data_IF_281640479883
#
_entry.id   IF_281640479883
#
_cell.length_a   1.000
_cell.length_b   1.000
_cell.length_c   1.000
_cell.angle_alpha   90.00
_cell.angle_beta   90.00
_cell.angle_gamma   90.00
#
_symmetry.space_group_name_H-M   'P 1'
#
loop_
_entity.id
_entity.type
_entity.pdbx_description
1 polymer ?
#
# COMPACT_ATOMS: atom_id res chain seq x y z
N UNK A 1 -17.26 5.71 18.63
CA UNK A 1 -16.85 6.30 16.75
C UNK A 1 -16.04 4.67 15.91
N UNK A 2 -16.87 4.96 15.06
CA UNK A 2 -16.49 4.09 14.13
C UNK A 2 -14.82 4.13 13.77
N UNK A 3 -13.68 3.65 13.21
CA UNK A 3 -12.34 4.00 12.48
C UNK A 3 -12.85 4.61 11.07
N UNK A 4 -12.58 5.57 9.97
CA UNK A 4 -12.84 5.51 8.69
C UNK A 4 -12.03 4.35 7.98
N UNK A 5 -12.60 4.11 6.69
CA UNK A 5 -11.84 2.91 5.85
C UNK A 5 -10.70 3.53 5.53
N UNK A 6 -10.57 4.98 5.00
CA UNK A 6 -9.38 5.50 4.90
C UNK A 6 -8.57 5.27 5.76
N UNK A 7 -8.81 5.30 6.96
CA UNK A 7 -7.60 4.99 8.58
C UNK A 7 -7.43 3.77 8.40
N UNK A 8 -8.34 2.96 8.25
CA UNK A 8 -7.76 1.23 8.30
C UNK A 8 -6.81 1.31 7.17
N UNK A 9 -6.99 1.89 6.12
CA UNK A 9 -5.62 1.56 4.74
C UNK A 9 -4.61 2.10 5.20
N UNK A 10 -4.71 3.43 6.29
CA UNK A 10 -3.55 3.93 6.11
C UNK A 10 -2.30 3.18 7.43
N UNK A 11 -3.43 2.74 8.26
CA UNK A 11 -3.00 1.86 9.45
C UNK A 11 -2.27 0.18 9.14
N UNK A 12 -2.89 -0.19 7.71
CA UNK A 12 -2.06 -1.10 6.59
C UNK A 12 -0.67 -0.59 6.25
N UNK A 13 -0.75 0.28 5.99
CA UNK A 13 0.77 0.84 5.17
C UNK A 13 1.70 1.44 6.42
N UNK A 14 1.21 1.74 7.41
CA UNK A 14 1.74 2.06 8.72
C UNK A 14 2.60 1.04 9.66
N UNK A 15 2.14 -0.29 9.82
CA UNK A 15 2.50 -1.16 10.05
C UNK A 15 3.86 -1.31 9.64
N UNK A 16 4.25 -1.90 10.95
CA UNK A 16 6.02 -2.21 10.52
C UNK A 16 6.36 -3.52 10.27
N UNK A 17 6.80 -3.81 8.97
CA UNK A 17 7.25 -4.79 8.43
C UNK A 17 6.95 -5.16 6.98
N UNK A 18 7.55 -5.82 6.19
CA UNK A 18 6.77 -5.96 4.53
C UNK A 18 5.06 -6.13 4.42
N UNK A 19 4.94 -5.68 3.81
CA UNK A 19 3.24 -5.40 3.09
C UNK A 19 3.05 -7.04 2.52
N UNK A 20 2.29 -7.80 2.87
CA UNK A 20 2.23 -9.03 2.75
C UNK A 20 0.56 -8.86 1.78
N UNK A 21 0.62 -10.22 0.69
CA UNK A 21 -0.44 -10.20 0.35
C UNK A 21 -2.12 -10.79 1.45
N UNK A 22 -1.78 -10.53 2.73
CA UNK A 22 -2.70 -10.63 3.70
C UNK A 22 -3.36 -9.41 3.33
N UNK A 23 -2.38 -8.16 3.91
CA UNK A 23 -2.84 -6.89 3.70
C UNK A 23 -3.59 -6.14 2.33
N UNK A 24 -2.84 -6.85 1.75
CA UNK A 24 -3.44 -6.67 0.46
C UNK A 24 -5.06 -7.27 0.13
N UNK A 25 -5.19 -8.32 0.60
CA UNK A 25 -6.83 -9.06 0.64
C UNK A 25 -7.66 -7.98 1.78
N UNK A 26 -6.44 -7.30 2.78
CA UNK A 26 -7.96 -6.40 3.84
C UNK A 26 -7.74 -4.71 3.27
N UNK A 27 -6.84 -4.45 1.97
CA UNK A 27 -7.32 -3.16 1.63
C UNK A 27 -8.14 -3.40 0.38
N UNK A 28 -8.37 -4.68 -0.75
CA UNK A 28 -9.66 -5.23 -0.95
C UNK A 28 -11.07 -5.38 -0.34
N UNK A 29 -10.45 -5.74 0.89
CA UNK A 29 -11.88 -5.59 1.23
C UNK A 29 -12.68 -3.90 1.91
N UNK A 30 -11.60 -3.07 2.35
CA UNK A 30 -11.78 -1.57 2.51
C UNK A 30 -12.01 -1.06 1.12
N UNK A 31 -11.81 -1.48 -0.08
CA UNK A 31 -12.10 -0.26 -1.09
C UNK A 31 -13.09 -1.04 -1.69
N UNK A 32 -13.51 -2.44 -1.30
CA UNK A 32 -15.02 -2.57 -1.86
C UNK A 32 -15.74 -2.00 -0.79
N UNK A 33 -15.88 -1.47 0.15
CA UNK A 33 -16.65 -0.96 1.12
C UNK A 33 -16.56 0.59 1.07
N UNK A 34 -15.83 1.11 0.98
CA UNK A 34 -15.66 2.97 0.90
C UNK A 34 -16.41 2.83 -0.83
N UNK A 35 -16.73 3.90 -0.58
CA UNK A 35 -17.51 5.26 -1.61
C UNK A 35 -17.11 6.45 -1.58
N UNK A 36 -17.52 6.98 -2.80
CA UNK A 36 -17.18 8.50 -3.44
C UNK A 36 -15.52 8.67 -2.85
N UNK A 37 -15.27 10.11 -2.26
CA UNK A 37 -13.53 10.58 -1.55
C UNK A 37 -13.13 9.73 -0.97
N UNK A 38 -13.91 8.68 -0.04
CA UNK A 38 -12.85 7.61 0.60
C UNK A 38 -11.97 6.78 -0.24
N UNK A 39 -13.12 6.25 -1.50
CA UNK A 39 -12.38 5.20 -2.36
C UNK A 39 -11.31 5.77 -3.66
N UNK A 40 -11.60 6.95 -3.76
CA UNK A 40 -10.74 7.39 -4.39
C UNK A 40 -9.41 7.79 -3.33
N UNK A 41 -9.63 8.06 -2.09
CA UNK A 41 -8.24 8.37 -1.80
C UNK A 41 -7.40 6.88 -1.23
N UNK A 42 -8.52 6.07 -1.09
CA UNK A 42 -7.88 4.47 -0.91
C UNK A 42 -6.81 3.92 -2.37
N UNK A 43 -7.85 4.36 -3.34
CA UNK A 43 -7.09 4.17 -4.66
C UNK A 43 -5.35 4.96 -4.79
N UNK A 44 -5.78 5.85 -4.72
CA UNK A 44 -4.44 7.12 -4.65
C UNK A 44 -3.22 6.36 -3.93
N UNK A 45 -3.47 5.71 -2.90
CA UNK A 45 -2.36 5.11 -2.15
C UNK A 45 -2.36 4.12 -2.51
N UNK A 46 -2.53 2.93 -2.99
CA UNK A 46 -2.32 1.71 -3.67
C UNK A 46 -1.72 2.39 -4.85
N UNK A 47 -1.91 3.22 -5.58
CA UNK A 47 -0.94 3.94 -6.50
C UNK A 47 0.53 3.88 -6.20
N UNK A 48 0.44 4.98 -5.32
CA UNK A 48 1.52 5.47 -4.33
C UNK A 48 2.39 4.22 -4.16
N UNK A 49 2.04 3.35 -3.26
CA UNK A 49 2.24 2.46 -3.02
C UNK A 49 3.15 1.03 -3.97
N UNK A 50 2.50 1.05 -4.78
CA UNK A 50 3.01 -0.10 -6.09
C UNK A 50 4.32 1.23 -6.38
N UNK A 51 4.36 2.21 -7.01
CA UNK A 51 5.50 3.12 -7.18
C UNK A 51 6.37 3.09 -6.84
N UNK A 52 6.58 3.02 -5.05
CA UNK A 52 7.23 3.17 -4.33
C UNK A 52 7.51 2.02 -4.13
N UNK A 53 7.13 0.75 -4.15
CA UNK A 53 7.67 -0.78 -4.45
C UNK A 53 8.44 -0.97 -5.48
N UNK A 54 7.93 -0.35 -6.30
CA UNK A 54 8.70 -0.46 -7.98
C UNK A 54 10.13 0.19 -7.66
N UNK A 55 10.22 0.92 -7.19
CA UNK A 55 11.58 2.33 -6.80
C UNK A 55 12.41 1.27 -6.00
N UNK A 56 11.39 0.73 -4.97
CA UNK A 56 12.48 0.18 -4.36
C UNK A 56 13.32 -1.15 -4.56
N UNK A 57 12.11 -2.00 -5.04
CA UNK A 57 12.88 -3.04 -6.55
C UNK A 57 14.04 -2.78 -7.12
N UNK A 58 14.08 -1.30 -8.26
CA UNK A 58 15.04 -1.06 -9.18
C UNK A 58 15.87 -0.83 -7.91
N UNK A 59 15.99 -0.04 -7.29
CA UNK A 59 17.17 0.24 -6.39
C UNK A 59 17.99 -1.12 -5.78
N UNK A 60 17.51 -2.32 -5.29
CA UNK A 60 17.55 -3.68 -4.80
C UNK A 60 18.59 -4.05 -6.13
N UNK A 61 17.50 -4.64 -7.55
CA UNK A 61 18.83 -4.70 -8.27
C UNK A 61 19.61 -3.76 -9.50
N UNK A 62 19.91 -2.40 -9.42
CA UNK A 62 20.66 -1.75 -9.76
C UNK A 62 22.21 -1.81 -8.58
N UNK A 63 21.64 -1.89 -7.13
CA UNK A 63 22.39 -2.19 -6.03
C UNK A 63 23.62 -3.24 -6.17
N UNK A 64 23.06 -4.92 -6.44
CA UNK A 64 23.77 -5.88 -7.36
C UNK A 64 24.45 -5.91 -8.14
N UNK A 65 24.81 -4.89 -9.08
CA UNK A 65 25.32 -4.78 -10.36
C UNK A 65 26.54 -4.32 -9.61
N UNK A 66 26.65 -3.28 -8.90
CA UNK A 66 27.91 -2.29 -8.39
C UNK A 66 28.81 -3.29 -7.48
N UNK A 67 28.74 -4.37 -6.91
CA UNK A 67 29.37 -5.58 -6.09
C UNK A 67 30.17 -6.49 -6.30
N UNK A 68 29.66 -6.53 -7.75
CA UNK A 68 30.17 -7.79 -8.58
C UNK A 68 31.46 -7.74 -9.43
#
# INVERSE_FOLDING_TARGET
>A
MTESLLQQAIDLFDKEGPFTLADVHQLEQLEAKANGEELSLIGEMWEAAMANADEEALHYMTTIEDDA
#
